data_IF_455427445770
#
_entry.id   IF_455427445770
#
_cell.length_a   1.000
_cell.length_b   1.000
_cell.length_c   1.000
_cell.angle_alpha   90.00
_cell.angle_beta   90.00
_cell.angle_gamma   90.00
#
_symmetry.space_group_name_H-M   'P 1'
#
loop_
_entity.id
_entity.type
_entity.pdbx_description
1 polymer ?
2 water ?
#
# COMPACT_ATOMS: atom_id res chain seq x y z
N UNK A 9 3.42 -19.86 22.73
CA UNK A 9 2.80 -19.05 21.65
C UNK A 9 3.50 -19.31 20.30
N UNK A 10 3.26 -20.50 19.74
CA UNK A 10 3.87 -20.90 18.47
C UNK A 10 3.83 -19.77 17.45
N UNK A 11 4.93 -19.59 16.73
CA UNK A 11 5.05 -18.55 15.72
C UNK A 11 5.29 -19.23 14.37
N UNK A 12 5.57 -18.45 13.34
CA UNK A 12 5.82 -19.05 12.03
C UNK A 12 7.08 -18.57 11.34
N UNK A 13 7.57 -17.36 11.64
CA UNK A 13 8.80 -16.90 10.99
C UNK A 13 9.52 -15.66 11.58
N UNK A 14 9.51 -14.55 10.85
CA UNK A 14 10.22 -13.32 11.26
C UNK A 14 9.38 -12.17 11.84
N UNK A 15 10.05 -11.09 12.23
CA UNK A 15 9.38 -9.92 12.82
C UNK A 15 9.26 -8.70 11.88
N UNK A 16 8.15 -7.98 11.99
CA UNK A 16 7.88 -6.80 11.16
C UNK A 16 7.35 -5.60 11.96
N UNK A 17 8.00 -4.46 11.81
CA UNK A 17 7.60 -3.24 12.49
C UNK A 17 6.40 -2.63 11.74
N UNK A 18 5.61 -1.82 12.43
CA UNK A 18 4.44 -1.18 11.81
C UNK A 18 4.87 -0.38 10.58
N UNK A 19 5.99 0.34 10.73
CA UNK A 19 6.55 1.16 9.65
C UNK A 19 6.96 0.32 8.45
N UNK A 20 7.05 -0.99 8.67
CA UNK A 20 7.37 -1.89 7.57
C UNK A 20 6.06 -2.34 6.91
N UNK A 21 5.03 -2.51 7.73
CA UNK A 21 3.73 -2.96 7.26
C UNK A 21 2.89 -1.87 6.58
N UNK A 22 2.84 -0.69 7.17
CA UNK A 22 2.09 0.39 6.52
C UNK A 22 3.08 1.48 6.19
N UNK A 23 3.27 1.67 4.89
CA UNK A 23 4.18 2.66 4.34
C UNK A 23 3.73 3.03 2.94
N UNK A 24 4.30 4.10 2.36
CA UNK A 24 3.91 4.53 1.02
C UNK A 24 4.05 3.43 -0.02
N UNK A 25 3.10 3.37 -0.94
CA UNK A 25 3.13 2.41 -2.03
C UNK A 25 4.32 2.81 -2.92
N UNK A 26 4.49 4.12 -3.13
CA UNK A 26 5.61 4.63 -3.90
C UNK A 26 5.82 6.13 -3.66
N UNK A 27 6.87 6.69 -4.25
CA UNK A 27 7.18 8.11 -4.09
C UNK A 27 7.41 8.79 -5.42
N UNK A 28 6.86 9.99 -5.55
CA UNK A 28 6.97 10.78 -6.77
C UNK A 28 7.34 12.23 -6.46
N UNK A 29 7.96 12.88 -7.43
CA UNK A 29 8.30 14.30 -7.31
C UNK A 29 7.46 14.94 -8.42
N UNK A 30 6.60 15.90 -8.05
CA UNK A 30 5.78 16.59 -9.03
C UNK A 30 6.32 18.01 -9.16
N UNK A 31 6.50 18.49 -10.38
CA UNK A 31 7.00 19.85 -10.57
C UNK A 31 6.99 20.33 -12.02
N UNK A 32 6.46 21.53 -12.22
CA UNK A 32 6.41 22.15 -13.53
C UNK A 32 5.87 21.32 -14.71
N UNK A 33 4.77 20.60 -14.48
CA UNK A 33 4.20 19.81 -15.54
C UNK A 33 4.89 18.48 -15.69
N UNK A 34 5.98 18.29 -14.95
CA UNK A 34 6.72 17.02 -14.97
C UNK A 34 6.40 16.21 -13.73
N UNK A 35 6.77 14.93 -13.76
CA UNK A 35 6.54 14.00 -12.67
C UNK A 35 7.66 12.97 -12.73
N UNK A 36 8.37 12.78 -11.61
CA UNK A 36 9.48 11.85 -11.58
C UNK A 36 9.33 10.82 -10.47
N UNK A 37 9.41 9.53 -10.83
CA UNK A 37 9.27 8.47 -9.85
C UNK A 37 10.58 8.18 -9.13
N UNK A 38 10.50 8.18 -7.81
CA UNK A 38 11.66 7.90 -6.99
C UNK A 38 11.83 6.39 -7.00
N UNK A 39 12.66 5.91 -7.93
CA UNK A 39 12.89 4.49 -8.09
C UNK A 39 14.07 3.91 -7.32
N UNK A 40 14.90 4.75 -6.72
CA UNK A 40 16.01 4.22 -5.94
C UNK A 40 15.41 3.84 -4.59
N UNK A 41 15.39 2.55 -4.30
CA UNK A 41 14.82 2.02 -3.06
C UNK A 41 15.51 2.46 -1.78
N UNK A 42 16.83 2.63 -1.83
CA UNK A 42 17.60 3.04 -0.66
C UNK A 42 17.20 4.47 -0.27
N UNK A 43 16.86 5.26 -1.27
CA UNK A 43 16.44 6.65 -1.06
C UNK A 43 15.05 6.65 -0.46
N UNK A 44 14.19 5.77 -0.98
CA UNK A 44 12.83 5.62 -0.50
C UNK A 44 12.91 5.24 0.97
N UNK A 45 13.78 4.29 1.28
CA UNK A 45 13.96 3.82 2.65
C UNK A 45 14.53 4.89 3.56
N UNK A 46 15.37 5.75 2.99
CA UNK A 46 15.98 6.79 3.79
C UNK A 46 14.93 7.84 4.21
N UNK A 47 14.11 8.23 3.25
CA UNK A 47 13.06 9.20 3.50
C UNK A 47 12.06 8.63 4.52
N UNK A 48 11.60 7.42 4.24
CA UNK A 48 10.63 6.79 5.12
C UNK A 48 11.13 6.59 6.54
N UNK A 49 12.41 6.25 6.69
CA UNK A 49 12.92 6.02 8.04
C UNK A 49 13.23 7.29 8.83
N UNK A 50 13.45 8.39 8.12
CA UNK A 50 13.77 9.66 8.76
C UNK A 50 12.53 10.51 9.12
N UNK A 51 11.47 10.33 8.34
CA UNK A 51 10.22 11.09 8.51
C UNK A 51 9.61 11.07 9.91
N UNK A 52 9.59 9.89 10.55
CA UNK A 52 9.01 9.76 11.90
C UNK A 52 9.75 10.55 12.97
N UNK A 53 10.94 11.05 12.63
CA UNK A 53 11.73 11.80 13.60
C UNK A 53 11.62 13.30 13.42
N UNK A 54 10.80 13.70 12.46
CA UNK A 54 10.57 15.12 12.21
C UNK A 54 9.57 15.54 13.27
N UNK A 55 10.05 16.27 14.27
CA UNK A 55 9.23 16.70 15.40
C UNK A 55 8.17 17.74 15.08
N UNK A 56 6.92 17.38 15.33
CA UNK A 56 5.76 18.22 15.08
C UNK A 56 5.63 19.39 16.05
N UNK A 57 5.50 20.59 15.50
CA UNK A 57 5.33 21.82 16.28
C UNK A 57 3.84 22.13 16.34
N UNK A 58 3.18 22.00 15.21
CA UNK A 58 1.76 22.27 15.16
C UNK A 58 1.09 21.68 13.94
N UNK A 59 -0.23 21.61 13.98
CA UNK A 59 -0.99 21.07 12.87
C UNK A 59 -2.24 21.94 12.68
N UNK A 60 -2.57 22.23 11.43
CA UNK A 60 -3.71 23.06 11.13
C UNK A 60 -4.39 22.68 9.81
N UNK A 61 -5.72 22.74 9.80
CA UNK A 61 -6.47 22.42 8.59
C UNK A 61 -6.49 23.66 7.71
N UNK A 62 -6.01 23.54 6.47
CA UNK A 62 -5.98 24.66 5.54
C UNK A 62 -6.71 24.34 4.23
N UNK A 63 -7.55 23.32 4.26
CA UNK A 63 -8.32 22.90 3.09
C UNK A 63 -9.10 24.04 2.44
N UNK A 64 -9.67 24.89 3.28
CA UNK A 64 -10.48 26.01 2.81
C UNK A 64 -9.66 27.06 2.09
N UNK A 65 -8.34 26.93 2.10
CA UNK A 65 -7.47 27.90 1.44
C UNK A 65 -7.34 27.66 -0.07
N UNK A 66 -7.86 26.53 -0.54
CA UNK A 66 -7.76 26.21 -1.96
C UNK A 66 -9.08 25.85 -2.62
N UNK A 67 -9.27 26.25 -3.87
CA UNK A 67 -10.47 25.86 -4.59
C UNK A 67 -9.99 24.63 -5.39
N UNK A 68 -10.79 24.14 -6.33
CA UNK A 68 -10.38 22.96 -7.09
C UNK A 68 -9.11 23.15 -7.91
N UNK A 69 -9.07 24.21 -8.72
CA UNK A 69 -7.90 24.46 -9.55
C UNK A 69 -6.65 24.78 -8.74
N UNK A 70 -6.84 25.51 -7.63
CA UNK A 70 -5.70 25.86 -6.80
C UNK A 70 -5.07 24.62 -6.21
N UNK A 71 -5.89 23.79 -5.59
CA UNK A 71 -5.43 22.56 -4.97
C UNK A 71 -4.59 21.74 -5.95
N UNK A 72 -5.08 21.57 -7.18
CA UNK A 72 -4.35 20.77 -8.14
C UNK A 72 -3.02 21.36 -8.58
N UNK A 73 -2.96 22.67 -8.78
CA UNK A 73 -1.70 23.30 -9.19
C UNK A 73 -0.68 23.17 -8.05
N UNK A 74 -1.15 23.39 -6.82
CA UNK A 74 -0.29 23.29 -5.65
C UNK A 74 0.20 21.86 -5.46
N UNK A 75 -0.74 20.91 -5.48
CA UNK A 75 -0.41 19.50 -5.29
C UNK A 75 0.66 18.95 -6.23
N UNK A 76 0.64 19.42 -7.47
CA UNK A 76 1.59 18.97 -8.47
C UNK A 76 2.71 19.96 -8.80
N UNK A 77 2.92 20.95 -7.95
CA UNK A 77 3.97 21.93 -8.19
C UNK A 77 3.88 22.64 -9.54
N UNK A 78 2.67 22.88 -10.02
CA UNK A 78 2.47 23.55 -11.30
C UNK A 78 3.02 24.97 -11.21
N UNK A 79 3.64 25.41 -12.29
CA UNK A 79 4.16 26.77 -12.36
C UNK A 79 5.01 27.20 -11.19
N UNK A 80 4.62 28.29 -10.54
CA UNK A 80 5.38 28.79 -9.41
C UNK A 80 5.24 28.02 -8.12
N UNK A 81 4.25 27.13 -8.02
CA UNK A 81 4.09 26.35 -6.80
C UNK A 81 5.36 25.51 -6.66
N UNK A 82 5.92 25.40 -5.46
CA UNK A 82 7.13 24.63 -5.25
C UNK A 82 6.91 23.16 -5.61
N UNK A 83 8.00 22.49 -6.02
CA UNK A 83 7.95 21.09 -6.36
C UNK A 83 7.56 20.32 -5.09
N UNK A 84 6.85 19.22 -5.26
CA UNK A 84 6.39 18.43 -4.12
C UNK A 84 6.78 16.96 -4.14
N UNK A 85 7.23 16.47 -2.98
CA UNK A 85 7.56 15.06 -2.84
C UNK A 85 6.25 14.46 -2.36
N UNK A 86 5.74 13.50 -3.12
CA UNK A 86 4.46 12.86 -2.88
C UNK A 86 4.59 11.42 -2.38
N UNK A 87 4.25 11.19 -1.13
CA UNK A 87 4.29 9.83 -0.61
C UNK A 87 2.87 9.30 -0.77
N UNK A 88 2.66 8.44 -1.78
CA UNK A 88 1.35 7.88 -2.05
C UNK A 88 1.07 6.56 -1.33
N UNK A 89 -0.05 6.50 -0.63
CA UNK A 89 -0.45 5.28 0.08
C UNK A 89 -1.52 4.56 -0.73
N UNK A 90 -1.81 3.31 -0.40
CA UNK A 90 -2.80 2.56 -1.16
C UNK A 90 -4.25 2.81 -0.75
N UNK A 91 -4.44 3.46 0.39
CA UNK A 91 -5.77 3.72 0.92
C UNK A 91 -5.68 4.97 1.81
N UNK A 92 -6.82 5.55 2.21
CA UNK A 92 -6.75 6.69 3.10
C UNK A 92 -6.35 6.14 4.47
N UNK A 93 -5.17 6.53 4.93
CA UNK A 93 -4.64 6.08 6.22
C UNK A 93 -5.14 6.95 7.37
N UNK A 94 -5.76 6.32 8.39
CA UNK A 94 -6.29 7.06 9.55
C UNK A 94 -5.19 7.87 10.21
N UNK A 95 -5.50 9.07 10.68
CA UNK A 95 -4.48 9.91 11.31
C UNK A 95 -3.90 9.21 12.55
N UNK A 96 -4.68 8.31 13.12
CA UNK A 96 -4.25 7.56 14.31
C UNK A 96 -2.97 6.78 13.99
N UNK A 97 -2.89 6.27 12.77
CA UNK A 97 -1.73 5.50 12.33
C UNK A 97 -0.49 6.38 12.20
N UNK A 98 -0.62 7.54 11.57
CA UNK A 98 0.51 8.45 11.42
C UNK A 98 1.02 8.89 12.78
N UNK A 99 0.09 9.16 13.70
CA UNK A 99 0.48 9.59 15.04
C UNK A 99 1.36 8.53 15.69
N UNK A 100 0.97 7.26 15.56
CA UNK A 100 1.76 6.19 16.13
C UNK A 100 3.14 6.10 15.47
N UNK A 101 3.17 6.01 14.15
CA UNK A 101 4.41 5.90 13.40
C UNK A 101 5.39 7.03 13.68
N UNK A 102 4.90 8.23 13.92
CA UNK A 102 5.80 9.35 14.15
C UNK A 102 5.88 9.81 15.61
N UNK A 103 5.21 9.09 16.49
CA UNK A 103 5.23 9.40 17.92
C UNK A 103 4.63 10.79 18.21
N UNK A 104 3.66 11.19 17.39
CA UNK A 104 3.00 12.48 17.57
C UNK A 104 2.10 12.42 18.80
N UNK A 105 2.05 13.53 19.53
CA UNK A 105 1.22 13.63 20.73
C UNK A 105 -0.15 14.21 20.33
N UNK A 106 -0.25 14.68 19.10
CA UNK A 106 -1.49 15.27 18.59
C UNK A 106 -2.71 14.41 18.86
N UNK A 107 -3.84 15.05 19.13
CA UNK A 107 -5.08 14.34 19.40
C UNK A 107 -6.31 14.97 18.74
N UNK A 108 -6.13 15.98 17.91
CA UNK A 108 -7.26 16.60 17.23
C UNK A 108 -7.38 16.01 15.83
N UNK A 109 -8.41 16.40 15.10
CA UNK A 109 -8.65 15.89 13.74
C UNK A 109 -8.76 14.37 13.81
N UNK A 110 -9.26 13.88 14.93
CA UNK A 110 -9.38 12.45 15.18
C UNK A 110 -10.12 11.60 14.15
N UNK A 111 -10.92 12.23 13.29
CA UNK A 111 -11.65 11.49 12.27
C UNK A 111 -11.02 11.52 10.89
N UNK A 112 -9.95 12.28 10.72
CA UNK A 112 -9.33 12.41 9.41
C UNK A 112 -8.44 11.23 8.99
N UNK A 113 -8.27 11.07 7.68
CA UNK A 113 -7.43 10.01 7.13
C UNK A 113 -6.81 10.58 5.85
N UNK A 114 -5.70 10.00 5.41
CA UNK A 114 -5.04 10.53 4.22
C UNK A 114 -4.40 9.47 3.36
N UNK A 115 -4.38 9.72 2.05
CA UNK A 115 -3.76 8.78 1.13
C UNK A 115 -2.45 9.32 0.56
N UNK A 116 -2.09 10.54 0.96
CA UNK A 116 -0.85 11.17 0.52
C UNK A 116 -0.25 12.03 1.61
N UNK A 117 1.07 12.04 1.68
CA UNK A 117 1.81 12.91 2.59
C UNK A 117 2.70 13.65 1.60
N UNK A 118 2.57 14.96 1.47
CA UNK A 118 3.48 15.63 0.53
C UNK A 118 4.42 16.59 1.23
N UNK A 119 5.64 16.60 0.73
CA UNK A 119 6.71 17.41 1.28
C UNK A 119 7.25 18.32 0.21
N UNK A 120 7.03 19.64 0.38
CA UNK A 120 7.48 20.66 -0.56
C UNK A 120 8.99 20.86 -0.51
N UNK A 121 9.59 21.10 -1.67
CA UNK A 121 11.02 21.37 -1.73
C UNK A 121 11.21 22.85 -1.34
N UNK A 122 12.45 23.25 -1.07
CA UNK A 122 12.76 24.63 -0.71
C UNK A 122 12.15 25.17 0.58
N UNK A 123 12.17 24.37 1.64
CA UNK A 123 11.65 24.79 2.93
C UNK A 123 12.89 25.17 3.73
N UNK A 124 13.22 26.46 3.74
CA UNK A 124 14.42 26.92 4.43
C UNK A 124 14.33 27.33 5.90
N UNK A 125 13.20 27.88 6.34
CA UNK A 125 13.08 28.27 7.74
C UNK A 125 13.26 27.09 8.71
N UNK A 126 13.39 27.39 10.00
CA UNK A 126 13.54 26.35 11.01
C UNK A 126 12.23 25.57 11.09
N UNK A 127 11.12 26.28 10.92
CA UNK A 127 9.80 25.65 10.93
C UNK A 127 9.48 25.23 9.49
N UNK A 128 9.49 23.93 9.22
CA UNK A 128 9.20 23.45 7.88
C UNK A 128 7.81 22.87 7.85
N UNK A 129 7.22 22.78 6.66
CA UNK A 129 5.87 22.25 6.54
C UNK A 129 5.71 21.04 5.65
N UNK A 130 4.97 20.06 6.16
CA UNK A 130 4.64 18.84 5.40
C UNK A 130 3.13 18.83 5.44
N UNK A 131 2.51 17.97 4.66
CA UNK A 131 1.05 17.94 4.60
C UNK A 131 0.44 16.57 4.49
N UNK A 132 -0.64 16.36 5.23
CA UNK A 132 -1.37 15.12 5.20
C UNK A 132 -2.50 15.50 4.23
N UNK A 133 -2.63 14.77 3.13
CA UNK A 133 -3.63 15.07 2.13
C UNK A 133 -4.52 13.90 1.73
N UNK A 134 -5.82 14.16 1.66
CA UNK A 134 -6.77 13.15 1.22
C UNK A 134 -7.17 13.74 -0.12
N UNK A 135 -6.62 13.18 -1.18
CA UNK A 135 -6.84 13.70 -2.53
C UNK A 135 -8.26 13.98 -3.02
N UNK A 136 -9.09 12.96 -3.12
CA UNK A 136 -10.44 13.17 -3.63
C UNK A 136 -11.31 14.15 -2.84
N UNK A 137 -11.10 14.21 -1.52
CA UNK A 137 -11.85 15.12 -0.67
C UNK A 137 -11.14 16.46 -0.59
N UNK A 138 -9.98 16.56 -1.23
CA UNK A 138 -9.23 17.82 -1.23
C UNK A 138 -9.02 18.36 0.19
N UNK A 139 -8.86 17.46 1.16
CA UNK A 139 -8.65 17.90 2.53
C UNK A 139 -7.14 17.96 2.83
N UNK A 140 -6.71 19.03 3.49
CA UNK A 140 -5.30 19.24 3.79
C UNK A 140 -4.98 19.68 5.21
N UNK A 141 -4.13 18.91 5.89
CA UNK A 141 -3.69 19.25 7.22
C UNK A 141 -2.24 19.73 7.11
N UNK A 142 -2.00 20.96 7.53
CA UNK A 142 -0.64 21.52 7.48
C UNK A 142 0.08 21.16 8.79
N UNK A 143 1.17 20.42 8.67
CA UNK A 143 1.94 19.99 9.84
C UNK A 143 3.28 20.73 9.88
N UNK A 144 3.42 21.62 10.86
CA UNK A 144 4.64 22.40 11.02
C UNK A 144 5.62 21.50 11.74
N UNK A 145 6.84 21.40 11.22
CA UNK A 145 7.79 20.49 11.84
C UNK A 145 9.23 20.98 11.82
N UNK A 146 10.07 20.32 12.61
CA UNK A 146 11.50 20.60 12.67
C UNK A 146 12.20 19.37 12.15
N UNK A 147 13.17 19.57 11.27
CA UNK A 147 13.91 18.44 10.72
C UNK A 147 15.38 18.72 10.54
N UNK A 148 16.21 17.86 11.13
CA UNK A 148 17.65 18.01 11.03
C UNK A 148 18.14 17.58 9.66
N UNK A 149 17.49 16.58 9.08
CA UNK A 149 17.91 16.05 7.79
C UNK A 149 17.09 16.41 6.57
N UNK A 150 16.06 17.23 6.72
CA UNK A 150 15.24 17.61 5.57
C UNK A 150 16.11 18.15 4.44
N UNK A 151 16.91 19.16 4.75
CA UNK A 151 17.76 19.78 3.74
C UNK A 151 18.64 18.78 2.97
N UNK A 152 19.35 17.91 3.69
CA UNK A 152 20.21 16.95 3.00
C UNK A 152 19.42 16.03 2.08
N UNK A 153 18.31 15.51 2.58
CA UNK A 153 17.44 14.60 1.85
C UNK A 153 16.78 15.25 0.62
N UNK A 154 16.21 16.43 0.79
CA UNK A 154 15.58 17.10 -0.34
C UNK A 154 16.64 17.52 -1.37
N UNK A 155 17.88 17.62 -0.91
CA UNK A 155 18.99 18.00 -1.78
C UNK A 155 19.35 16.84 -2.71
N UNK A 156 19.44 15.65 -2.14
CA UNK A 156 19.77 14.45 -2.92
C UNK A 156 18.68 14.26 -3.98
N UNK A 157 17.43 14.28 -3.53
CA UNK A 157 16.30 14.12 -4.43
C UNK A 157 16.41 15.04 -5.64
N UNK A 158 16.52 16.33 -5.39
CA UNK A 158 16.62 17.35 -6.44
C UNK A 158 17.77 17.07 -7.43
N UNK A 159 18.88 16.56 -6.91
CA UNK A 159 20.04 16.25 -7.74
C UNK A 159 19.88 14.98 -8.58
N UNK A 160 19.17 13.99 -8.04
CA UNK A 160 18.96 12.73 -8.76
C UNK A 160 17.70 12.73 -9.63
N UNK A 161 16.96 13.83 -9.53
CA UNK A 161 15.71 14.03 -10.25
C UNK A 161 15.78 13.81 -11.77
N UNK A 162 16.77 14.42 -12.41
CA UNK A 162 16.94 14.29 -13.85
C UNK A 162 16.96 12.85 -14.37
N UNK A 163 17.61 11.98 -13.64
CA UNK A 163 17.72 10.58 -14.06
C UNK A 163 16.61 9.69 -13.51
N UNK A 164 15.52 10.31 -13.04
CA UNK A 164 14.39 9.54 -12.53
C UNK A 164 13.42 9.27 -13.68
N UNK A 165 12.72 8.13 -13.64
CA UNK A 165 11.77 7.81 -14.71
C UNK A 165 10.70 8.91 -14.82
N UNK A 166 10.45 9.40 -16.03
CA UNK A 166 9.46 10.45 -16.24
C UNK A 166 8.05 9.91 -16.38
N UNK A 167 7.13 10.47 -15.59
CA UNK A 167 5.73 10.07 -15.63
C UNK A 167 4.85 11.29 -15.95
N UNK A 168 3.68 11.05 -16.51
CA UNK A 168 2.76 12.13 -16.78
C UNK A 168 1.35 11.69 -16.38
N UNK A 169 0.41 12.62 -16.40
CA UNK A 169 -0.97 12.33 -16.03
C UNK A 169 -1.81 11.96 -17.25
N UNK A 170 -2.29 10.73 -17.28
CA UNK A 170 -3.13 10.29 -18.38
C UNK A 170 -4.56 10.20 -17.91
N UNK A 171 -5.45 10.86 -18.65
CA UNK A 171 -6.86 10.84 -18.31
C UNK A 171 -7.48 9.59 -18.88
N UNK A 172 -7.76 8.63 -18.01
CA UNK A 172 -8.37 7.38 -18.44
C UNK A 172 -9.77 7.34 -17.84
N UNK A 173 -10.76 7.15 -18.71
CA UNK A 173 -12.13 7.17 -18.26
C UNK A 173 -12.43 8.65 -18.37
N UNK A 174 -13.47 9.14 -17.70
CA UNK A 174 -13.77 10.56 -17.77
C UNK A 174 -13.85 11.18 -16.39
N UNK A 175 -13.51 10.39 -15.37
CA UNK A 175 -13.58 10.88 -14.01
C UNK A 175 -12.23 11.12 -13.32
N UNK A 176 -11.18 10.44 -13.77
CA UNK A 176 -9.88 10.62 -13.12
C UNK A 176 -8.68 10.56 -14.06
N UNK A 177 -7.50 10.84 -13.51
CA UNK A 177 -6.25 10.80 -14.26
C UNK A 177 -5.31 9.88 -13.48
N UNK A 178 -4.36 9.25 -14.18
CA UNK A 178 -3.45 8.33 -13.53
C UNK A 178 -1.99 8.55 -13.89
N UNK A 179 -1.13 8.52 -12.89
CA UNK A 179 0.30 8.68 -13.10
C UNK A 179 0.81 7.48 -13.87
N UNK A 180 1.35 7.72 -15.07
CA UNK A 180 1.88 6.62 -15.86
C UNK A 180 3.10 7.11 -16.66
N UNK A 181 4.06 6.21 -16.93
CA UNK A 181 5.29 6.53 -17.68
C UNK A 181 5.09 7.31 -18.98
N UNK A 182 6.06 8.17 -19.31
CA UNK A 182 5.97 8.93 -20.55
C UNK A 182 6.27 7.98 -21.71
N UNK A 183 7.05 6.95 -21.39
CA UNK A 183 7.43 5.92 -22.33
C UNK A 183 7.56 4.59 -21.57
N UNK A 184 7.70 3.48 -22.30
CA UNK A 184 7.83 2.16 -21.68
C UNK A 184 8.98 2.04 -20.67
N UNK A 185 8.81 1.15 -19.70
CA UNK A 185 9.80 0.92 -18.65
C UNK A 185 10.44 -0.46 -18.76
N UNK A 186 11.71 -0.56 -18.36
CA UNK A 186 12.45 -1.81 -18.41
C UNK A 186 12.64 -2.35 -17.00
N UNK A 187 12.03 -3.48 -16.71
CA UNK A 187 12.14 -4.07 -15.38
C UNK A 187 12.38 -5.58 -15.43
N UNK A 188 13.16 -6.06 -14.47
CA UNK A 188 13.50 -7.48 -14.36
C UNK A 188 12.24 -8.31 -14.10
N UNK A 189 12.30 -9.60 -14.44
CA UNK A 189 11.15 -10.48 -14.26
C UNK A 189 11.17 -11.45 -13.08
N UNK A 190 10.40 -12.53 -13.25
CA UNK A 190 10.19 -13.59 -12.26
C UNK A 190 11.32 -14.26 -11.49
N UNK A 191 11.01 -15.50 -11.12
CA UNK A 191 11.83 -16.43 -10.35
C UNK A 191 10.69 -17.39 -9.97
N UNK A 192 10.90 -18.33 -9.06
CA UNK A 192 9.81 -19.24 -8.73
C UNK A 192 10.11 -20.26 -7.63
N UNK A 193 9.39 -21.37 -7.71
CA UNK A 193 9.48 -22.46 -6.75
C UNK A 193 9.36 -21.90 -5.34
N UNK A 194 8.12 -21.91 -4.86
CA UNK A 194 7.78 -21.40 -3.54
C UNK A 194 8.55 -22.14 -2.45
N UNK A 195 8.00 -22.12 -1.24
CA UNK A 195 8.60 -22.79 -0.10
C UNK A 195 7.52 -23.69 0.49
N UNK A 196 6.31 -23.14 0.62
CA UNK A 196 5.15 -23.86 1.15
C UNK A 196 5.24 -24.16 2.65
N UNK A 197 4.09 -24.05 3.33
CA UNK A 197 4.01 -24.28 4.77
C UNK A 197 3.12 -25.49 5.06
N UNK A 198 3.62 -26.39 5.90
CA UNK A 198 2.87 -27.58 6.29
C UNK A 198 1.64 -27.20 7.12
N UNK A 199 0.52 -27.88 6.86
CA UNK A 199 -0.73 -27.63 7.58
C UNK A 199 -0.56 -27.64 9.10
N UNK A 200 0.38 -28.45 9.58
CA UNK A 200 0.60 -28.55 11.02
C UNK A 200 1.18 -27.26 11.57
N UNK A 201 2.03 -26.59 10.78
CA UNK A 201 2.64 -25.35 11.20
C UNK A 201 1.59 -24.27 11.46
N UNK A 202 0.53 -24.26 10.64
CA UNK A 202 -0.55 -23.29 10.81
C UNK A 202 -1.36 -23.60 12.06
N UNK A 203 -1.61 -24.89 12.28
CA UNK A 203 -2.39 -25.37 13.43
C UNK A 203 -1.77 -24.99 14.77
N UNK A 204 -0.47 -25.26 14.92
CA UNK A 204 0.24 -24.98 16.15
C UNK A 204 0.33 -23.49 16.47
N UNK A 205 0.23 -22.67 15.42
CA UNK A 205 0.36 -21.23 15.61
C UNK A 205 -0.97 -20.47 15.69
N UNK A 206 -2.01 -21.03 15.06
CA UNK A 206 -3.32 -20.36 15.02
C UNK A 206 -4.35 -20.76 16.09
N UNK A 207 -4.32 -22.00 16.57
CA UNK A 207 -5.25 -22.41 17.61
C UNK A 207 -4.61 -22.06 18.96
N UNK A 208 -5.40 -21.58 19.92
CA UNK A 208 -4.87 -21.23 21.23
C UNK A 208 -4.48 -22.52 21.97
N UNK A 209 -4.96 -23.64 21.47
CA UNK A 209 -4.66 -24.94 22.04
C UNK A 209 -4.75 -26.04 20.97
N UNK A 210 -3.62 -26.33 20.31
CA UNK A 210 -3.56 -27.35 19.26
C UNK A 210 -3.80 -28.78 19.73
N UNK A 211 -3.71 -29.03 21.03
CA UNK A 211 -3.88 -30.39 21.54
C UNK A 211 -5.32 -30.93 21.43
N UNK A 212 -6.29 -30.05 21.26
CA UNK A 212 -7.68 -30.52 21.14
C UNK A 212 -8.28 -30.42 19.74
N UNK A 213 -7.50 -30.00 18.75
CA UNK A 213 -8.02 -29.89 17.38
C UNK A 213 -8.08 -31.28 16.73
N UNK A 214 -9.09 -31.51 15.91
CA UNK A 214 -9.28 -32.81 15.26
C UNK A 214 -9.73 -32.71 13.81
N UNK A 215 -10.21 -33.85 13.30
CA UNK A 215 -10.70 -33.96 11.93
C UNK A 215 -9.58 -33.85 10.91
N UNK A 223 -6.51 -30.20 4.31
CA UNK A 223 -7.19 -30.90 5.40
C UNK A 223 -8.06 -29.92 6.20
N UNK A 224 -9.20 -30.38 6.68
CA UNK A 224 -10.10 -29.54 7.47
C UNK A 224 -10.00 -29.90 8.95
N UNK A 225 -9.51 -28.97 9.76
CA UNK A 225 -9.35 -29.19 11.19
C UNK A 225 -10.18 -28.23 12.05
N UNK A 226 -10.65 -28.72 13.19
CA UNK A 226 -11.47 -27.91 14.11
C UNK A 226 -11.32 -28.34 15.56
N UNK A 227 -11.73 -27.46 16.46
CA UNK A 227 -11.66 -27.75 17.89
C UNK A 227 -13.07 -27.51 18.43
N UNK A 228 -14.06 -27.66 17.56
CA UNK A 228 -15.43 -27.46 17.96
C UNK A 228 -15.92 -26.03 17.88
N UNK A 229 -15.00 -25.06 17.89
CA UNK A 229 -15.38 -23.65 17.81
C UNK A 229 -14.53 -22.80 16.87
N UNK A 230 -13.65 -23.45 16.11
CA UNK A 230 -12.79 -22.76 15.16
C UNK A 230 -12.32 -23.72 14.05
N UNK A 231 -12.56 -23.35 12.80
CA UNK A 231 -12.17 -24.18 11.67
C UNK A 231 -10.90 -23.68 11.00
N UNK A 232 -10.07 -24.61 10.55
CA UNK A 232 -8.83 -24.29 9.86
C UNK A 232 -8.84 -25.12 8.57
N UNK A 233 -9.10 -24.46 7.45
CA UNK A 233 -9.14 -25.12 6.15
C UNK A 233 -7.91 -24.83 5.31
N UNK A 234 -7.21 -25.90 4.92
CA UNK A 234 -6.04 -25.74 4.07
C UNK A 234 -6.36 -26.38 2.74
N UNK A 235 -6.53 -25.56 1.72
CA UNK A 235 -6.83 -26.05 0.38
C UNK A 235 -5.53 -25.99 -0.39
N UNK A 236 -4.96 -27.16 -0.68
CA UNK A 236 -3.68 -27.22 -1.39
C UNK A 236 -3.75 -26.77 -2.84
N UNK A 237 -4.85 -27.08 -3.52
CA UNK A 237 -5.02 -26.68 -4.92
C UNK A 237 -5.06 -25.16 -5.05
N UNK A 238 -5.75 -24.50 -4.12
CA UNK A 238 -5.86 -23.04 -4.12
C UNK A 238 -4.66 -22.41 -3.43
N UNK A 239 -3.77 -23.24 -2.90
CA UNK A 239 -2.58 -22.73 -2.20
C UNK A 239 -3.04 -21.69 -1.18
N UNK A 240 -4.15 -22.00 -0.51
CA UNK A 240 -4.72 -21.10 0.47
C UNK A 240 -5.13 -21.78 1.79
N UNK A 241 -4.92 -21.06 2.89
CA UNK A 241 -5.28 -21.53 4.22
C UNK A 241 -6.36 -20.57 4.73
N UNK A 242 -7.31 -21.09 5.50
CA UNK A 242 -8.39 -20.26 6.03
C UNK A 242 -8.69 -20.60 7.49
N UNK A 243 -8.80 -19.57 8.33
CA UNK A 243 -9.05 -19.71 9.75
C UNK A 243 -10.24 -18.82 10.14
N UNK A 244 -11.38 -19.45 10.51
CA UNK A 244 -12.60 -18.74 10.88
C UNK A 244 -13.02 -19.08 12.30
N UNK A 245 -13.90 -18.26 12.87
CA UNK A 245 -14.44 -18.47 14.21
C UNK A 245 -15.92 -18.08 14.27
N UNK A 248 -18.76 -15.52 15.33
CA UNK A 248 -19.61 -15.07 14.23
C UNK A 248 -20.22 -13.70 14.55
N UNK A 249 -19.57 -12.62 14.13
CA UNK A 249 -20.06 -11.27 14.40
C UNK A 249 -19.61 -10.26 13.34
N UNK A 250 -18.62 -9.47 13.75
CA UNK A 250 -17.98 -8.41 12.97
C UNK A 250 -17.82 -7.26 13.95
N UNK A 251 -16.58 -6.95 14.29
CA UNK A 251 -16.25 -5.89 15.23
C UNK A 251 -17.17 -4.69 15.15
N UNK A 252 -17.32 -4.00 16.28
CA UNK A 252 -18.17 -2.84 16.33
C UNK A 252 -17.52 -1.74 17.18
N UNK A 253 -16.61 -2.14 18.06
CA UNK A 253 -15.94 -1.18 18.93
C UNK A 253 -14.60 -0.69 18.39
N UNK A 254 -14.23 -1.13 17.20
CA UNK A 254 -12.96 -0.72 16.62
C UNK A 254 -13.06 0.24 15.44
N UNK A 255 -12.33 1.34 15.53
CA UNK A 255 -12.27 2.32 14.46
C UNK A 255 -11.19 1.82 13.49
N UNK A 256 -11.22 2.28 12.23
CA UNK A 256 -10.24 1.84 11.23
C UNK A 256 -8.81 1.76 11.75
N UNK A 257 -8.31 2.84 12.34
CA UNK A 257 -6.96 2.85 12.87
C UNK A 257 -6.64 1.68 13.79
N UNK A 258 -7.56 1.40 14.72
CA UNK A 258 -7.39 0.30 15.66
C UNK A 258 -7.41 -1.08 14.98
N UNK A 259 -8.30 -1.27 14.01
CA UNK A 259 -8.36 -2.55 13.33
C UNK A 259 -7.05 -2.86 12.63
N UNK A 260 -6.41 -1.81 12.11
CA UNK A 260 -5.14 -1.90 11.43
C UNK A 260 -4.06 -2.28 12.43
N UNK A 261 -4.08 -1.64 13.60
CA UNK A 261 -3.11 -1.92 14.64
C UNK A 261 -3.28 -3.35 15.15
N UNK A 262 -4.53 -3.75 15.36
CA UNK A 262 -4.80 -5.10 15.85
C UNK A 262 -4.31 -6.14 14.84
N UNK A 263 -4.53 -5.87 13.57
CA UNK A 263 -4.11 -6.76 12.51
C UNK A 263 -2.58 -6.89 12.50
N UNK A 264 -1.90 -5.76 12.66
CA UNK A 264 -0.44 -5.73 12.71
C UNK A 264 0.05 -6.66 13.82
N UNK A 265 -0.45 -6.41 15.03
CA UNK A 265 -0.07 -7.21 16.19
C UNK A 265 -0.40 -8.69 16.01
N UNK A 266 -1.59 -8.97 15.49
CA UNK A 266 -2.00 -10.35 15.28
C UNK A 266 -1.06 -11.09 14.30
N UNK A 267 -0.78 -10.48 13.17
CA UNK A 267 0.09 -11.11 12.19
C UNK A 267 1.50 -11.26 12.76
N UNK A 268 1.87 -10.38 13.66
CA UNK A 268 3.19 -10.44 14.30
C UNK A 268 3.24 -11.56 15.34
N UNK A 269 2.22 -11.65 16.18
CA UNK A 269 2.16 -12.65 17.25
C UNK A 269 2.06 -14.07 16.74
N UNK A 270 1.59 -14.23 15.51
CA UNK A 270 1.44 -15.56 14.92
C UNK A 270 2.53 -15.86 13.89
N UNK A 271 3.50 -14.96 13.78
CA UNK A 271 4.59 -15.13 12.83
C UNK A 271 4.05 -15.32 11.42
N UNK A 272 3.10 -14.48 11.06
CA UNK A 272 2.48 -14.55 9.74
C UNK A 272 3.32 -13.94 8.62
N UNK A 273 4.34 -13.15 8.98
CA UNK A 273 5.17 -12.48 7.97
C UNK A 273 6.06 -13.47 7.20
N UNK A 274 5.42 -14.35 6.43
CA UNK A 274 6.13 -15.34 5.61
C UNK A 274 7.01 -14.64 4.58
N UNK A 275 6.51 -13.50 4.10
CA UNK A 275 7.21 -12.66 3.15
C UNK A 275 7.03 -11.26 3.71
N UNK A 276 7.49 -10.26 2.99
CA UNK A 276 7.31 -8.89 3.45
C UNK A 276 5.89 -8.47 3.05
N UNK A 277 5.00 -8.38 4.02
CA UNK A 277 3.62 -7.98 3.72
C UNK A 277 3.33 -6.55 4.13
N UNK A 278 2.54 -5.86 3.30
CA UNK A 278 2.18 -4.48 3.57
C UNK A 278 0.67 -4.30 3.47
N UNK A 279 0.14 -3.40 4.29
CA UNK A 279 -1.28 -3.09 4.29
C UNK A 279 -1.64 -2.48 2.94
N UNK A 280 -2.69 -2.97 2.29
CA UNK A 280 -3.09 -2.39 1.01
C UNK A 280 -4.35 -1.52 1.14
N UNK A 281 -5.36 -2.02 1.85
CA UNK A 281 -6.56 -1.22 2.05
C UNK A 281 -7.55 -1.94 2.94
N UNK A 282 -8.60 -1.23 3.36
CA UNK A 282 -9.62 -1.82 4.21
C UNK A 282 -10.99 -1.72 3.53
N UNK A 283 -11.63 -2.89 3.44
CA UNK A 283 -12.94 -3.17 2.83
C UNK A 283 -14.11 -2.29 3.27
N UNK A 284 -15.18 -2.33 2.49
CA UNK A 284 -16.40 -1.60 2.83
C UNK A 284 -16.93 -2.36 4.05
N UNK A 285 -16.72 -3.68 4.04
CA UNK A 285 -17.13 -4.56 5.12
C UNK A 285 -15.95 -4.83 6.07
N UNK A 286 -15.07 -3.84 6.17
CA UNK A 286 -13.87 -3.88 7.00
C UNK A 286 -13.00 -5.13 7.00
N UNK A 287 -12.69 -5.57 5.80
CA UNK A 287 -11.82 -6.71 5.59
C UNK A 287 -10.52 -6.02 5.21
N UNK A 288 -9.48 -6.24 6.00
CA UNK A 288 -8.19 -5.63 5.73
C UNK A 288 -7.33 -6.54 4.86
N UNK A 289 -6.74 -5.94 3.84
CA UNK A 289 -5.90 -6.65 2.91
C UNK A 289 -4.44 -6.24 3.04
N UNK A 290 -3.57 -7.24 3.00
CA UNK A 290 -2.14 -7.07 3.10
C UNK A 290 -1.57 -7.86 1.92
N UNK A 291 -0.64 -7.28 1.18
CA UNK A 291 -0.06 -7.99 0.04
C UNK A 291 1.42 -8.23 0.21
N UNK A 292 1.91 -9.24 -0.49
CA UNK A 292 3.31 -9.57 -0.49
C UNK A 292 3.97 -8.50 -1.37
N UNK A 293 5.05 -7.89 -0.88
CA UNK A 293 5.75 -6.86 -1.64
C UNK A 293 7.18 -7.29 -1.97
N UNK A 294 7.54 -7.15 -3.25
CA UNK A 294 8.87 -7.50 -3.74
C UNK A 294 9.46 -6.24 -4.39
N UNK A 295 10.62 -5.80 -3.93
CA UNK A 295 11.26 -4.60 -4.46
C UNK A 295 10.31 -3.41 -4.26
N UNK A 296 9.66 -3.36 -3.09
CA UNK A 296 8.67 -2.32 -2.78
C UNK A 296 7.60 -2.28 -3.86
N UNK A 297 7.29 -3.45 -4.43
CA UNK A 297 6.29 -3.58 -5.48
C UNK A 297 5.27 -4.64 -5.08
N UNK A 298 3.97 -4.34 -5.24
CA UNK A 298 2.87 -5.25 -4.90
C UNK A 298 2.89 -6.53 -5.73
N UNK A 299 2.72 -7.66 -5.06
CA UNK A 299 2.69 -8.93 -5.76
C UNK A 299 1.25 -9.42 -5.84
N UNK A 300 0.72 -9.49 -7.06
CA UNK A 300 -0.65 -9.93 -7.28
C UNK A 300 -0.67 -11.20 -8.11
N UNK A 301 -1.87 -11.68 -8.38
CA UNK A 301 -2.05 -12.91 -9.14
C UNK A 301 -2.52 -12.62 -10.57
N UNK A 302 -1.91 -13.30 -11.55
CA UNK A 302 -2.29 -13.12 -12.95
C UNK A 302 -3.69 -13.67 -13.18
N UNK A 303 -4.37 -13.15 -14.19
CA UNK A 303 -5.74 -13.58 -14.52
C UNK A 303 -5.76 -15.03 -14.98
N UNK A 304 -5.03 -15.30 -16.05
CA UNK A 304 -4.93 -16.65 -16.57
C UNK A 304 -3.69 -17.17 -15.86
N UNK A 305 -3.37 -18.45 -16.02
CA UNK A 305 -2.20 -19.02 -15.36
C UNK A 305 -2.24 -18.66 -13.88
N UNK A 306 -3.45 -18.65 -13.33
CA UNK A 306 -3.76 -18.32 -11.94
C UNK A 306 -2.94 -19.14 -10.94
N UNK A 307 -1.96 -18.53 -10.27
CA UNK A 307 -1.18 -19.25 -9.27
C UNK A 307 -1.81 -19.08 -7.89
N UNK A 308 -2.54 -20.11 -7.47
CA UNK A 308 -3.21 -20.06 -6.18
C UNK A 308 -4.66 -19.70 -6.37
N UNK A 309 -5.09 -18.63 -5.68
CA UNK A 309 -6.46 -18.17 -5.76
C UNK A 309 -6.50 -16.81 -5.08
N UNK A 310 -5.42 -16.52 -4.35
CA UNK A 310 -5.29 -15.27 -3.64
C UNK A 310 -3.86 -15.22 -3.12
N UNK A 311 -3.20 -14.09 -3.33
CA UNK A 311 -1.83 -13.94 -2.86
C UNK A 311 -1.78 -12.92 -1.73
N UNK A 312 -2.94 -12.54 -1.21
CA UNK A 312 -3.00 -11.57 -0.12
C UNK A 312 -3.52 -12.13 1.19
N UNK A 313 -2.99 -11.60 2.30
CA UNK A 313 -3.45 -12.00 3.61
C UNK A 313 -4.69 -11.14 3.85
N UNK A 314 -5.79 -11.80 4.21
CA UNK A 314 -7.04 -11.10 4.46
C UNK A 314 -7.53 -11.33 5.88
N UNK A 315 -7.73 -10.23 6.60
CA UNK A 315 -8.18 -10.28 7.99
C UNK A 315 -9.51 -9.58 8.24
N UNK A 316 -10.40 -10.32 8.90
CA UNK A 316 -11.75 -9.87 9.25
C UNK A 316 -11.86 -10.04 10.77
N UNK A 317 -12.23 -8.98 11.47
CA UNK A 317 -12.33 -9.02 12.94
C UNK A 317 -13.72 -9.11 13.54
N UNK A 318 -13.78 -9.70 14.73
CA UNK A 318 -15.02 -9.82 15.51
C UNK A 318 -14.73 -8.93 16.71
N UNK A 319 -15.70 -8.73 17.60
CA UNK A 319 -15.46 -7.85 18.74
C UNK A 319 -14.39 -8.29 19.73
N UNK A 320 -14.17 -9.59 19.89
CA UNK A 320 -13.15 -10.04 20.83
C UNK A 320 -12.23 -11.09 20.23
N UNK A 321 -12.43 -11.42 18.96
CA UNK A 321 -11.61 -12.40 18.28
C UNK A 321 -11.54 -12.09 16.79
N UNK A 322 -10.65 -12.80 16.09
CA UNK A 322 -10.54 -12.61 14.66
C UNK A 322 -11.68 -13.42 14.07
N UNK A 323 -12.36 -12.85 13.07
CA UNK A 323 -13.48 -13.53 12.45
C UNK A 323 -12.93 -14.52 11.44
N UNK A 324 -12.15 -14.01 10.49
CA UNK A 324 -11.55 -14.85 9.47
C UNK A 324 -10.19 -14.32 9.03
N UNK A 325 -9.30 -15.26 8.74
CA UNK A 325 -7.94 -14.97 8.31
C UNK A 325 -7.66 -15.88 7.12
N UNK A 326 -7.51 -15.30 5.94
CA UNK A 326 -7.21 -16.10 4.75
C UNK A 326 -5.86 -15.67 4.22
N UNK A 327 -5.02 -16.65 3.90
CA UNK A 327 -3.67 -16.36 3.41
C UNK A 327 -3.05 -17.47 2.56
N UNK A 328 -1.90 -17.18 1.92
CA UNK A 328 -1.20 -18.15 1.08
C UNK A 328 -0.59 -19.23 1.98
N UNK A 329 -0.49 -20.45 1.46
CA UNK A 329 0.08 -21.56 2.22
C UNK A 329 1.54 -21.75 1.83
N UNK A 330 2.13 -20.71 1.22
CA UNK A 330 3.52 -20.75 0.78
C UNK A 330 4.22 -19.42 1.03
N UNK A 331 5.53 -19.39 0.79
CA UNK A 331 6.34 -18.20 0.96
C UNK A 331 7.30 -18.04 -0.24
N UNK A 332 7.98 -16.90 -0.31
CA UNK A 332 8.93 -16.59 -1.39
C UNK A 332 10.03 -15.67 -0.85
N UNK A 333 10.61 -14.86 -1.73
CA UNK A 333 11.61 -13.86 -1.33
C UNK A 333 13.05 -14.31 -1.14
N UNK A 334 13.87 -14.15 -2.17
CA UNK A 334 15.29 -14.53 -2.09
C UNK A 334 16.14 -13.82 -3.14
N UNK A 335 16.44 -14.52 -4.23
CA UNK A 335 17.27 -13.92 -5.28
C UNK A 335 16.58 -12.71 -5.88
N UNK A 340 15.43 -12.38 -16.20
CA UNK A 340 14.91 -11.95 -17.48
C UNK A 340 14.73 -10.42 -17.51
N UNK A 341 14.03 -9.93 -18.54
CA UNK A 341 13.81 -8.49 -18.70
C UNK A 341 12.67 -8.25 -19.69
N UNK A 342 11.82 -7.27 -19.41
CA UNK A 342 10.70 -6.96 -20.30
C UNK A 342 10.32 -5.49 -20.28
N UNK A 343 9.32 -5.13 -21.08
CA UNK A 343 8.86 -3.76 -21.17
C UNK A 343 7.40 -3.65 -20.78
N UNK A 344 7.13 -2.72 -19.90
CA UNK A 344 5.75 -2.43 -19.46
C UNK A 344 5.20 -1.18 -20.15
N UNK A 345 4.05 -1.28 -20.76
CA UNK A 345 3.46 -0.16 -21.48
C UNK A 345 3.77 1.19 -20.86
N UNK A 346 3.80 2.23 -21.70
CA UNK A 346 4.10 3.56 -21.23
C UNK A 346 2.95 4.34 -20.61
N UNK A 347 1.73 4.14 -21.09
CA UNK A 347 0.62 4.89 -20.53
C UNK A 347 -0.30 5.31 -21.64
N UNK A 348 0.30 5.66 -22.77
CA UNK A 348 -0.49 6.02 -23.93
C UNK A 348 -0.93 4.65 -24.40
N UNK A 349 -0.07 3.66 -24.17
CA UNK A 349 -0.35 2.28 -24.53
C UNK A 349 -1.33 1.71 -23.52
N UNK A 350 -1.29 2.23 -22.29
CA UNK A 350 -2.18 1.76 -21.26
C UNK A 350 -3.56 2.39 -21.50
N UNK A 351 -3.55 3.67 -21.85
CA UNK A 351 -4.78 4.40 -22.10
C UNK A 351 -5.55 3.83 -23.30
N UNK A 352 -4.87 3.69 -24.43
CA UNK A 352 -5.49 3.15 -25.64
C UNK A 352 -6.11 1.78 -25.40
N UNK A 353 -5.42 0.96 -24.62
CA UNK A 353 -5.89 -0.39 -24.33
C UNK A 353 -7.21 -0.33 -23.56
N UNK A 354 -7.17 0.27 -22.38
CA UNK A 354 -8.37 0.40 -21.55
C UNK A 354 -9.45 1.18 -22.30
N UNK A 355 -9.07 1.81 -23.41
CA UNK A 355 -10.00 2.58 -24.22
C UNK A 355 -10.93 1.68 -25.04
N UNK A 356 -10.46 0.48 -25.35
CA UNK A 356 -11.25 -0.46 -26.12
C UNK A 356 -11.09 -1.91 -25.64
N UNK A 357 -11.42 -2.16 -24.38
CA UNK A 357 -11.29 -3.50 -23.82
C UNK A 357 -12.65 -4.17 -23.57
N UNK A 358 -13.70 -3.36 -23.43
CA UNK A 358 -15.06 -3.88 -23.23
C UNK A 358 -15.36 -4.47 -21.85
N UNK A 359 -14.44 -5.29 -21.34
CA UNK A 359 -14.62 -5.91 -20.03
C UNK A 359 -15.08 -4.97 -18.91
N UNK A 360 -14.27 -3.96 -18.62
CA UNK A 360 -14.62 -3.01 -17.56
C UNK A 360 -14.86 -1.60 -18.06
N UNK A 361 -15.64 -0.83 -17.31
CA UNK A 361 -15.94 0.54 -17.65
C UNK A 361 -14.89 1.43 -16.97
N UNK A 362 -14.06 2.08 -17.77
CA UNK A 362 -12.98 2.92 -17.25
C UNK A 362 -13.45 3.98 -16.24
N UNK A 363 -14.73 4.35 -16.30
CA UNK A 363 -15.28 5.33 -15.38
C UNK A 363 -15.31 4.73 -13.99
N UNK A 364 -15.04 3.44 -13.90
CA UNK A 364 -15.06 2.72 -12.63
C UNK A 364 -13.67 2.44 -12.08
N UNK A 365 -12.64 2.77 -12.86
CA UNK A 365 -11.27 2.56 -12.43
C UNK A 365 -10.91 3.48 -11.26
N UNK A 366 -10.51 2.90 -10.13
CA UNK A 366 -10.15 3.70 -8.97
C UNK A 366 -8.67 3.98 -8.85
N UNK A 367 -7.85 2.98 -9.14
CA UNK A 367 -6.40 3.14 -9.04
C UNK A 367 -5.68 2.29 -10.08
N UNK A 368 -4.55 2.79 -10.58
CA UNK A 368 -3.71 2.05 -11.53
C UNK A 368 -2.31 2.12 -10.93
N UNK A 369 -1.66 0.98 -10.79
CA UNK A 369 -0.34 0.95 -10.17
C UNK A 369 0.54 -0.23 -10.59
N UNK A 370 1.84 -0.10 -10.35
CA UNK A 370 2.76 -1.17 -10.71
C UNK A 370 2.58 -2.37 -9.80
N UNK A 371 2.73 -3.55 -10.37
CA UNK A 371 2.57 -4.77 -9.61
C UNK A 371 3.26 -5.95 -10.28
N UNK A 372 3.80 -6.86 -9.46
CA UNK A 372 4.42 -8.06 -9.99
C UNK A 372 3.27 -9.03 -10.16
N UNK A 373 3.32 -9.84 -11.20
CA UNK A 373 2.26 -10.79 -11.45
C UNK A 373 2.80 -12.22 -11.33
N UNK A 374 2.02 -13.12 -10.74
CA UNK A 374 2.43 -14.52 -10.58
C UNK A 374 2.01 -15.29 -11.83
N UNK A 387 7.13 -13.77 -11.08
CA UNK A 387 6.91 -12.36 -10.80
C UNK A 387 7.24 -11.51 -12.04
N UNK A 388 6.21 -11.02 -12.72
CA UNK A 388 6.39 -10.21 -13.91
C UNK A 388 5.81 -8.80 -13.80
N UNK A 389 6.64 -7.78 -14.05
CA UNK A 389 6.17 -6.40 -13.97
C UNK A 389 4.93 -6.20 -14.85
N UNK A 390 3.89 -5.61 -14.26
CA UNK A 390 2.64 -5.36 -14.97
C UNK A 390 1.87 -4.23 -14.32
N UNK A 391 0.97 -3.61 -15.07
CA UNK A 391 0.15 -2.53 -14.55
C UNK A 391 -1.14 -3.15 -14.09
N UNK A 392 -1.58 -2.80 -12.89
CA UNK A 392 -2.80 -3.32 -12.32
C UNK A 392 -3.74 -2.18 -12.00
N UNK A 393 -5.04 -2.43 -12.15
CA UNK A 393 -6.03 -1.41 -11.87
C UNK A 393 -7.00 -1.92 -10.81
N UNK A 394 -7.54 -0.99 -10.03
CA UNK A 394 -8.51 -1.36 -9.02
C UNK A 394 -9.85 -0.92 -9.56
N UNK A 395 -10.66 -1.88 -9.98
CA UNK A 395 -11.98 -1.59 -10.52
C UNK A 395 -13.02 -2.20 -9.60
N UNK A 396 -13.81 -1.34 -8.94
CA UNK A 396 -14.84 -1.76 -8.02
C UNK A 396 -14.38 -2.82 -7.02
N UNK A 397 -13.32 -2.49 -6.26
CA UNK A 397 -12.80 -3.43 -5.29
C UNK A 397 -11.91 -4.48 -5.90
N UNK A 398 -12.29 -4.96 -7.08
CA UNK A 398 -11.52 -5.98 -7.76
C UNK A 398 -10.20 -5.41 -8.29
N UNK A 399 -9.13 -6.20 -8.18
CA UNK A 399 -7.81 -5.79 -8.64
C UNK A 399 -7.46 -6.65 -9.87
N UNK A 400 -7.46 -6.01 -11.03
CA UNK A 400 -7.18 -6.69 -12.30
C UNK A 400 -5.87 -6.32 -12.99
N UNK A 401 -5.12 -7.32 -13.46
CA UNK A 401 -3.85 -7.06 -14.15
C UNK A 401 -4.15 -6.47 -15.52
N UNK A 402 -3.65 -5.26 -15.79
CA UNK A 402 -3.88 -4.63 -17.08
C UNK A 402 -2.90 -5.23 -18.09
N UNK A 403 -3.29 -6.39 -18.64
CA UNK A 403 -2.48 -7.14 -19.60
C UNK A 403 -3.27 -7.43 -20.87
N UNK A 404 -2.55 -7.75 -21.94
CA UNK A 404 -3.15 -8.05 -23.24
C UNK A 404 -4.21 -9.17 -23.18
N UNK A 405 -4.48 -9.68 -21.99
CA UNK A 405 -5.49 -10.73 -21.85
C UNK A 405 -6.86 -10.05 -21.97
N UNK A 406 -6.79 -8.75 -22.28
CA UNK A 406 -7.95 -7.88 -22.44
C UNK A 406 -9.31 -8.55 -22.53
#
# INVERSE_FOLDING_TARGET
TESTVRVKHKIEKTTQKLSETVRPRDMFIHDDGAHYKVDDNALYEEIWSDLPHWDVKGIKDISDQYDKAGFKSWFYGIGGSEAKLDLQFSDTIPIDIFQTLFKWSNQSFEYSSFDHILIPFNETKANKKIYLVSYSKQLILEVTVESANYRNIMNDLKNRQSNMPAFSLFSIGSKKEFLLPNKPLTMDKKEFVTESIKTNTFKQALFSDPSIVREDSNYNNRNVLTDGISRLDVNLSQRQVQFQQRNLVQSTSYQTGELIKKSQKYLEDTGSWTDHYQFFNINDSQQLSFYIFMDQIPVINSTAKPFGATSAITVQWANDDILSYKRPNYSLGTNPIKTSETELMGGSEVKMLLSKQTAYDTDKIDQIFLAYQLVSTSTNDDPLVELEPVWAMKVNGKIVPITKDLLRKEGANSGVE
#
